data_IF_744387430292
#
_entry.id   IF_744387430292
#
_cell.length_a   1.000
_cell.length_b   1.000
_cell.length_c   1.000
_cell.angle_alpha   90.00
_cell.angle_beta   90.00
_cell.angle_gamma   90.00
#
_symmetry.space_group_name_H-M   'P 1'
#
loop_
_entity.id
_entity.type
_entity.pdbx_description
1 polymer ?
#
# COMPACT_ATOMS: atom_id res chain seq x y z
N UNK A 1 13.31 -2.32 2.44
CA UNK A 1 13.18 -2.18 4.15
C UNK A 1 14.23 -1.45 5.25
N UNK A 2 15.18 -1.92 4.67
CA UNK A 2 16.96 -2.16 4.97
C UNK A 2 17.32 0.00 5.39
N UNK A 3 16.95 0.22 4.39
CA UNK A 3 16.89 1.63 3.68
C UNK A 3 16.15 2.87 4.71
N UNK A 4 15.48 1.87 5.22
CA UNK A 4 14.34 3.17 6.04
C UNK A 4 14.77 3.20 7.65
N UNK A 5 15.80 2.01 8.36
CA UNK A 5 16.14 2.29 9.83
C UNK A 5 16.68 0.51 9.94
N UNK A 6 17.83 0.74 11.11
CA UNK A 6 18.05 -0.30 11.97
C UNK A 6 17.14 -1.08 12.72
N UNK A 7 16.32 -0.12 13.21
CA UNK A 7 15.51 -0.78 14.66
C UNK A 7 14.25 -1.19 14.04
N UNK A 8 14.38 -1.65 13.17
CA UNK A 8 12.75 -2.21 12.60
C UNK A 8 12.94 -3.41 12.23
N UNK A 9 11.50 -4.07 12.79
CA UNK A 9 11.67 -5.85 12.01
C UNK A 9 10.91 -5.65 10.77
N UNK A 10 11.51 -6.47 9.81
CA UNK A 10 10.73 -6.41 8.91
C UNK A 10 10.48 -8.24 8.26
N UNK A 11 8.88 -8.00 7.41
CA UNK A 11 8.35 -9.02 7.71
C UNK A 11 8.14 -8.85 5.93
N UNK A 12 8.68 -10.08 5.29
CA UNK A 12 8.46 -10.10 3.40
C UNK A 12 7.32 -10.91 3.50
N UNK A 13 6.50 -10.29 2.71
CA UNK A 13 5.55 -11.18 2.61
C UNK A 13 5.32 -11.66 0.92
N UNK A 14 5.24 -12.96 0.75
CA UNK A 14 4.84 -13.49 -1.13
C UNK A 14 3.80 -13.35 -1.08
N UNK A 15 3.21 -12.70 -2.28
CA UNK A 15 1.92 -13.09 -2.98
C UNK A 15 1.52 -15.02 -3.22
N UNK A 16 -0.20 -15.07 -3.01
CA UNK A 16 -0.23 -16.05 -2.91
C UNK A 16 -0.63 -16.63 -4.19
N UNK A 17 -0.81 -16.03 -5.39
CA UNK A 17 -1.61 -15.96 -7.03
C UNK A 17 -0.22 -16.19 -8.12
N UNK A 18 -0.42 -16.81 -8.53
CA UNK A 18 0.94 -17.13 -9.90
C UNK A 18 0.20 -16.55 -10.97
N UNK A 19 1.07 -15.83 -11.30
CA UNK A 19 0.89 -15.01 -12.97
C UNK A 19 1.83 -15.17 -13.81
N UNK A 20 1.81 -16.51 -15.06
CA UNK A 20 2.54 -16.60 -16.06
C UNK A 20 4.02 -17.36 -15.00
N UNK A 21 3.95 -17.26 -14.12
CA UNK A 21 5.34 -18.19 -12.62
C UNK A 21 5.36 -17.14 -12.03
N UNK A 22 4.83 -15.83 -12.06
CA UNK A 22 5.05 -14.97 -11.29
C UNK A 22 4.26 -14.90 -9.96
N UNK A 23 4.91 -14.49 -8.92
CA UNK A 23 3.97 -14.77 -7.33
C UNK A 23 3.08 -13.14 -7.42
N UNK A 24 2.01 -13.16 -7.15
CA UNK A 24 0.97 -11.74 -7.18
C UNK A 24 0.55 -11.58 -5.84
N UNK A 25 -0.44 -10.52 -5.57
CA UNK A 25 -0.80 -10.61 -4.22
C UNK A 25 -2.39 -11.00 -4.25
N UNK A 26 -2.47 -10.68 -5.69
CA UNK A 26 -4.51 -10.83 -6.09
C UNK A 26 -4.34 -11.13 -7.54
N UNK A 27 -5.27 -11.48 -8.19
CA UNK A 27 -5.23 -11.84 -9.23
C UNK A 27 -6.04 -10.41 -10.37
N UNK A 28 -5.51 -10.22 -11.75
CA UNK A 28 -5.90 -8.98 -12.58
C UNK A 28 -6.80 -9.80 -13.71
N UNK A 29 -7.83 -9.29 -14.07
CA UNK A 29 -8.63 -9.42 -15.44
C UNK A 29 -7.80 -9.06 -16.91
N UNK A 30 -7.02 -7.86 -16.44
CA UNK A 30 -6.44 -7.44 -17.78
C UNK A 30 -4.90 -6.25 -17.09
N UNK A 31 -4.45 -5.85 -18.31
CA UNK A 31 -3.67 -4.85 -17.73
C UNK A 31 -4.36 -3.46 -16.83
N UNK A 32 -4.34 -3.26 -15.52
CA UNK A 32 -4.86 -2.44 -14.87
C UNK A 32 -6.57 -2.59 -14.30
N UNK A 33 -6.44 -4.14 -14.86
CA UNK A 33 -7.82 -4.18 -14.37
C UNK A 33 -7.75 -5.31 -13.49
N UNK A 34 -7.91 -4.75 -12.49
CA UNK A 34 -8.15 -6.11 -10.84
C UNK A 34 -9.22 -6.90 -10.88
N UNK A 35 -9.09 -8.19 -10.47
CA UNK A 35 -10.46 -8.75 -9.84
C UNK A 35 -10.74 -8.38 -8.39
N UNK A 36 -11.36 -7.75 -8.74
CA UNK A 36 -12.17 -7.43 -7.23
C UNK A 36 -12.57 -7.97 -5.79
N UNK A 37 -13.11 -8.73 -6.55
CA UNK A 37 -13.36 -10.06 -5.52
C UNK A 37 -12.17 -11.02 -5.17
N UNK A 38 -11.09 -11.43 -5.72
CA UNK A 38 -10.45 -12.11 -5.53
C UNK A 38 -9.23 -11.08 -4.58
N UNK A 39 -9.18 -9.73 -5.17
CA UNK A 39 -8.59 -8.80 -4.07
C UNK A 39 -9.10 -8.67 -2.49
N UNK A 40 -10.68 -8.38 -2.66
CA UNK A 40 -11.33 -8.35 -1.38
C UNK A 40 -10.78 -9.37 -0.71
N UNK A 41 -10.37 -10.98 -0.91
CA UNK A 41 -10.68 -12.06 0.30
C UNK A 41 -9.05 -12.30 0.35
N UNK A 42 -8.62 -11.91 -1.07
CA UNK A 42 -6.56 -11.79 -0.38
C UNK A 42 -6.36 -10.77 0.44
N UNK A 43 -7.20 -10.03 0.31
CA UNK A 43 -6.83 -8.80 1.71
C UNK A 43 -6.94 -9.04 2.61
N UNK A 44 -8.29 -10.09 3.54
CA UNK A 44 -8.50 -10.84 4.25
C UNK A 44 -7.61 -11.56 5.35
N UNK A 45 -7.60 -12.40 3.68
CA UNK A 45 -6.06 -13.46 4.01
C UNK A 45 -4.72 -13.01 4.66
N UNK A 46 -4.43 -11.54 3.83
CA UNK A 46 -3.35 -11.18 4.85
C UNK A 46 -3.67 -10.65 5.54
N UNK A 47 -4.75 -10.22 6.12
CA UNK A 47 -5.10 -9.63 7.81
C UNK A 47 -4.84 -11.04 8.78
N UNK A 48 -5.22 -11.80 8.46
CA UNK A 48 -5.62 -13.21 9.28
C UNK A 48 -4.33 -13.58 9.39
N UNK A 49 -3.26 -13.62 8.01
CA UNK A 49 -1.61 -14.27 8.69
C UNK A 49 -0.90 -12.83 9.16
N UNK A 50 -1.72 -11.84 9.38
CA UNK A 50 -0.36 -10.63 10.10
C UNK A 50 -0.63 -10.72 11.13
N UNK A 51 -1.97 -11.01 11.35
CA UNK A 51 -2.49 -11.33 13.17
C UNK A 51 -1.71 -12.83 13.87
N UNK A 52 -1.65 -13.37 13.00
CA UNK A 52 -1.31 -15.12 13.53
C UNK A 52 -0.24 -15.18 13.60
N UNK A 53 0.67 -14.04 12.59
CA UNK A 53 2.33 -13.89 12.64
C UNK A 53 2.07 -12.96 14.10
N UNK A 54 1.76 -11.90 14.23
CA UNK A 54 2.13 -11.03 15.25
C UNK A 54 1.99 -11.77 16.81
N UNK A 55 0.84 -12.71 17.00
CA UNK A 55 0.57 -13.33 17.79
C UNK A 55 1.95 -14.50 18.40
N UNK A 56 2.10 -15.05 16.85
CA UNK A 56 3.14 -16.30 17.50
C UNK A 56 4.61 -15.30 17.69
N UNK A 57 4.84 -14.37 17.24
CA UNK A 57 6.29 -13.73 16.78
C UNK A 57 6.30 -12.64 17.82
N UNK A 58 4.96 -12.48 18.74
CA UNK A 58 5.09 -11.47 20.18
C UNK A 58 4.96 -10.02 19.58
N UNK A 59 4.36 -10.14 18.46
CA UNK A 59 4.92 -8.14 18.03
C UNK A 59 3.59 -7.24 18.11
N UNK A 60 3.23 -6.10 18.32
CA UNK A 60 2.12 -6.06 18.24
C UNK A 60 1.58 -5.72 17.05
N UNK A 61 0.45 -6.06 16.14
CA UNK A 61 -0.21 -5.70 15.36
C UNK A 61 -0.69 -4.32 14.50
N UNK A 62 -1.08 -3.53 15.86
CA UNK A 62 -1.19 -1.91 15.38
C UNK A 62 0.06 -1.26 15.17
N UNK A 63 1.21 -1.67 14.92
CA UNK A 63 2.48 -1.11 15.10
C UNK A 63 3.12 -1.43 13.27
N UNK A 64 2.14 -2.38 13.04
CA UNK A 64 2.58 -2.55 11.40
C UNK A 64 2.30 -1.35 10.66
N UNK A 65 3.75 -1.46 10.04
CA UNK A 65 3.74 -0.38 8.68
C UNK A 65 3.54 -1.09 7.40
N UNK A 66 2.17 -1.09 6.35
CA UNK A 66 3.19 -1.23 5.08
C UNK A 66 3.51 -0.47 3.95
N UNK A 67 4.69 -1.26 3.41
CA UNK A 67 5.52 -1.48 2.15
C UNK A 67 5.10 -1.96 1.43
N UNK A 68 4.81 -1.25 -0.01
CA UNK A 68 4.05 -1.85 -0.89
C UNK A 68 4.73 -1.05 -2.35
N UNK A 69 4.98 -1.72 -3.38
CA UNK A 69 5.21 -1.21 -4.82
C UNK A 69 4.31 -2.24 -5.76
N UNK A 70 3.74 -1.84 -7.07
CA UNK A 70 2.62 -1.56 -7.68
C UNK A 70 1.61 -2.45 -7.26
N UNK A 71 1.71 -3.94 -7.35
CA UNK A 71 0.59 -5.21 -7.03
C UNK A 71 0.40 -5.14 -5.27
N UNK A 72 1.90 -4.73 -4.73
CA UNK A 72 2.13 -4.81 -3.34
C UNK A 72 1.39 -2.94 -2.77
N UNK A 73 1.63 -2.04 -3.47
CA UNK A 73 0.95 -1.10 -2.81
C UNK A 73 -0.58 -1.40 -3.28
N UNK A 74 -0.86 -1.70 -3.86
CA UNK A 74 -2.49 -2.24 -4.31
C UNK A 74 -3.14 -2.99 -3.38
N UNK A 75 -2.41 -4.16 -2.84
CA UNK A 75 -3.21 -4.61 -1.36
C UNK A 75 -3.37 -4.32 -0.33
N UNK A 76 -1.91 -2.85 -0.43
CA UNK A 76 -2.03 -2.39 1.16
C UNK A 76 -2.97 -1.04 1.03
N UNK A 77 -2.99 -0.44 -0.25
CA UNK A 77 -4.49 0.44 -0.72
C UNK A 77 -6.02 -0.36 -0.04
N UNK A 78 -5.93 -1.82 -0.50
CA UNK A 78 -7.20 -2.29 -0.25
C UNK A 78 -7.41 -2.31 1.09
N UNK A 79 -6.34 -2.92 1.33
CA UNK A 79 -6.50 -2.54 3.70
C UNK A 79 -6.45 -1.90 3.89
N UNK A 80 -6.34 -0.46 3.41
CA UNK A 80 -6.03 0.79 4.09
C UNK A 80 -8.09 1.31 3.81
N UNK A 81 -8.19 0.83 2.74
CA UNK A 81 -9.91 1.24 2.32
C UNK A 81 -10.73 0.40 2.90
N UNK A 82 -10.82 -1.39 3.26
CA UNK A 82 -11.39 -1.97 3.71
C UNK A 82 -11.27 -2.20 5.40
N UNK A 83 -9.96 -1.82 6.09
CA UNK A 83 -10.04 -2.08 7.23
C UNK A 83 -8.94 -0.76 7.99
N UNK A 84 -9.33 0.66 8.01
CA UNK A 84 -9.01 1.73 7.99
C UNK A 84 -8.19 2.30 9.48
N UNK A 85 -8.37 1.18 10.12
CA UNK A 85 -7.61 0.86 11.32
C UNK A 85 -6.51 -0.04 11.75
N UNK A 86 -6.43 -1.28 10.50
CA UNK A 86 -5.89 -1.97 10.71
C UNK A 86 -3.77 -1.70 10.71
N UNK A 87 -3.43 -0.76 10.15
CA UNK A 87 -2.18 -0.43 9.76
C UNK A 87 -1.53 0.88 10.33
N UNK A 88 -0.27 0.89 11.17
CA UNK A 88 -0.20 2.38 11.85
C UNK A 88 0.41 3.56 10.94
N UNK A 89 0.14 3.03 9.56
CA UNK A 89 0.91 3.65 8.01
C UNK A 89 1.34 2.94 6.97
N UNK A 90 1.17 3.32 5.95
CA UNK A 90 1.69 2.72 4.70
C UNK A 90 2.88 3.78 3.68
N UNK A 91 3.20 3.43 3.10
CA UNK A 91 4.53 3.46 1.76
C UNK A 91 3.89 2.45 0.89
N UNK A 92 3.51 3.73 -0.32
CA UNK A 92 3.03 2.98 -1.59
C UNK A 92 3.53 3.80 -2.74
N UNK A 93 4.18 3.11 -2.72
CA UNK A 93 4.89 3.06 -4.37
C UNK A 93 4.32 2.93 -5.58
N UNK A 94 3.80 3.84 -6.91
CA UNK A 94 3.35 3.28 -7.83
C UNK A 94 1.57 3.12 -7.37
N UNK A 95 1.07 3.30 -6.89
CA UNK A 95 -0.79 2.59 -6.40
C UNK A 95 -1.10 2.99 -7.72
N UNK A 96 -2.21 2.03 -7.36
CA UNK A 96 -3.81 2.21 -8.00
C UNK A 96 -4.83 2.23 -7.05
N UNK A 97 -5.78 2.82 -7.08
CA UNK A 97 -7.05 2.43 -6.89
C UNK A 97 -7.49 1.06 -6.27
N UNK A 98 -7.72 0.73 -5.26
CA UNK A 98 -7.81 -0.83 -5.50
C UNK A 98 -8.95 -0.98 -6.22
N UNK A 99 -10.20 -0.38 -5.93
CA UNK A 99 -11.66 -0.91 -6.28
C UNK A 99 -12.00 0.35 -7.19
N UNK A 100 -12.70 -0.22 -8.28
CA UNK A 100 -13.64 0.91 -9.26
C UNK A 100 -14.66 2.04 -8.17
N UNK A 101 -15.21 1.33 -7.50
CA UNK A 101 -16.03 2.04 -6.53
C UNK A 101 -15.30 1.78 -5.14
N UNK A 102 -14.77 2.61 -4.47
CA UNK A 102 -14.63 2.56 -2.92
C UNK A 102 -15.13 2.31 -1.85
N UNK A 103 -15.16 1.38 -1.07
CA UNK A 103 -16.28 1.03 0.53
C UNK A 103 -16.02 2.86 0.67
N UNK A 104 -17.29 3.05 1.72
CA UNK A 104 -17.08 3.78 2.56
C UNK A 104 -16.48 3.81 3.81
N UNK A 105 -15.40 4.43 4.33
CA UNK A 105 -14.31 3.98 5.24
C UNK A 105 -14.34 5.28 6.44
N UNK A 106 -13.98 5.19 6.90
CA UNK A 106 -13.16 6.54 7.68
C UNK A 106 -12.17 5.47 8.90
N UNK A 107 -10.67 6.44 8.84
CA UNK A 107 -9.79 6.19 9.70
C UNK A 107 -10.04 6.78 11.18
N UNK A 108 -9.51 6.48 12.34
CA UNK A 108 -9.63 6.94 13.56
C UNK A 108 -8.41 7.49 14.43
N UNK A 109 -7.22 7.12 13.43
CA UNK A 109 -5.55 6.81 13.76
C UNK A 109 -5.26 7.85 13.12
N UNK A 110 -5.51 8.62 12.40
CA UNK A 110 -5.09 9.85 11.31
C UNK A 110 -3.76 8.84 10.88
N UNK A 111 -3.59 7.97 10.28
CA UNK A 111 -2.46 6.98 10.26
C UNK A 111 -2.05 7.82 9.18
N UNK A 112 -0.36 8.06 8.83
CA UNK A 112 0.13 8.62 8.15
C UNK A 112 0.17 7.61 6.97
N UNK A 113 0.16 8.07 5.38
CA UNK A 113 1.17 7.56 3.88
C UNK A 113 1.74 8.21 3.13
N UNK A 114 2.43 7.85 3.03
CA UNK A 114 3.53 8.01 1.91
C UNK A 114 2.94 7.40 0.58
N UNK A 115 2.63 8.33 -0.83
CA UNK A 115 2.17 8.03 -1.97
C UNK A 115 3.02 8.28 -2.99
N UNK A 116 3.89 7.67 -3.89
CA UNK A 116 4.24 8.02 -5.36
C UNK A 116 4.20 7.74 -6.27
N UNK A 117 3.47 8.49 -7.11
CA UNK A 117 3.30 8.04 -8.49
C UNK A 117 4.30 8.74 -9.75
N UNK A 118 4.48 7.95 -10.97
CA UNK A 118 5.31 8.45 -12.19
C UNK A 118 4.23 9.20 -12.74
N UNK A 119 4.84 10.13 -13.15
CA UNK A 119 4.00 11.27 -13.86
C UNK A 119 4.25 11.03 -15.47
N UNK A 120 5.06 10.42 -15.52
CA UNK A 120 4.76 9.04 -17.13
C UNK A 120 4.53 8.19 -16.99
N UNK A 121 3.99 7.35 -15.61
CA UNK A 121 3.36 6.05 -15.93
C UNK A 121 2.26 5.68 -16.96
N UNK A 122 2.51 5.35 -17.78
CA UNK A 122 1.45 4.37 -18.47
C UNK A 122 0.30 3.81 -18.28
N UNK A 123 0.47 3.22 -16.88
CA UNK A 123 -0.49 2.20 -16.96
C UNK A 123 -1.64 3.07 -15.89
N UNK A 124 -0.95 4.08 -15.41
CA UNK A 124 -2.19 4.58 -13.90
C UNK A 124 -2.62 6.31 -15.12
N UNK A 125 -3.88 6.30 -14.98
CA UNK A 125 -4.31 7.85 -15.22
C UNK A 125 -4.08 8.75 -14.23
N UNK A 126 -3.32 10.06 -14.19
CA UNK A 126 -3.31 10.83 -12.87
C UNK A 126 -4.47 11.66 -12.00
N UNK A 127 -5.49 11.34 -13.00
CA UNK A 127 -6.78 11.80 -12.96
C UNK A 127 -7.66 11.19 -11.43
N UNK A 128 -7.13 9.60 -11.56
CA UNK A 128 -7.40 8.37 -10.81
C UNK A 128 -6.86 8.31 -9.98
N UNK A 129 -5.69 8.29 -9.87
CA UNK A 129 -4.50 8.64 -8.39
C UNK A 129 -4.77 10.25 -7.52
N UNK A 130 -4.96 11.22 -8.33
CA UNK A 130 -5.68 12.41 -7.37
C UNK A 130 -6.93 12.03 -6.77
N UNK A 131 -7.78 11.32 -7.30
CA UNK A 131 -8.82 11.34 -6.54
C UNK A 131 -9.07 10.14 -5.54
N UNK A 132 -8.02 9.41 -5.62
CA UNK A 132 -7.99 8.22 -4.66
C UNK A 132 -7.55 9.09 -3.53
N UNK A 133 -6.00 9.73 -3.72
CA UNK A 133 -5.67 10.59 -2.71
C UNK A 133 -6.40 11.24 -2.04
N UNK A 134 -7.70 11.94 -3.04
CA UNK A 134 -8.61 12.84 -2.44
C UNK A 134 -9.37 12.05 -1.27
N UNK A 135 -9.47 10.74 -1.88
CA UNK A 135 -10.32 9.64 -0.72
C UNK A 135 -10.04 9.16 0.35
N UNK A 136 -8.33 9.65 0.59
CA UNK A 136 -7.68 8.86 1.17
C UNK A 136 -7.57 10.32 2.61
N UNK A 137 -7.47 11.10 2.23
CA UNK A 137 -7.82 12.23 2.90
C UNK A 137 -9.04 12.09 3.57
N UNK A 138 -9.96 12.15 3.26
CA UNK A 138 -11.52 12.20 3.09
C UNK A 138 -11.70 11.38 4.32
N UNK A 139 -11.05 10.08 4.23
CA UNK A 139 -11.65 9.15 4.81
C UNK A 139 -10.61 9.12 6.45
N UNK A 140 -9.83 9.96 6.71
CA UNK A 140 -9.05 10.27 7.53
C UNK A 140 -7.88 9.89 7.82
N UNK A 141 -6.60 9.85 6.82
CA UNK A 141 -5.67 9.74 6.56
C UNK A 141 -4.86 10.80 6.24
N UNK A 142 -3.68 10.94 6.92
CA UNK A 142 -2.93 11.70 6.58
C UNK A 142 -1.59 11.48 5.10
N UNK A 143 -1.96 12.03 4.18
CA UNK A 143 -1.50 11.72 2.98
C UNK A 143 -0.75 12.57 2.62
N UNK A 144 0.77 12.40 2.57
CA UNK A 144 1.99 13.02 1.83
C UNK A 144 1.82 12.32 -0.01
N UNK A 145 1.58 12.86 -0.92
CA UNK A 145 1.38 12.64 -2.23
C UNK A 145 2.56 13.10 -3.16
N UNK A 146 3.37 12.47 -3.67
CA UNK A 146 4.13 13.05 -4.87
C UNK A 146 3.96 12.41 -5.83
N UNK A 147 4.37 13.36 -7.34
CA UNK A 147 4.53 12.40 -8.92
C UNK A 147 5.97 13.17 -9.14
N UNK A 148 6.42 11.89 -9.22
CA UNK A 148 8.27 12.06 -9.96
C UNK A 148 8.06 12.08 -11.27
N UNK A 149 9.11 12.40 -12.04
CA UNK A 149 9.01 12.59 -13.42
C UNK A 149 9.70 11.00 -13.48
N UNK A 150 9.09 10.27 -13.77
CA UNK A 150 9.35 8.78 -13.64
C UNK A 150 7.86 7.84 -14.18
N UNK A 151 8.42 6.83 -14.92
CA UNK A 151 7.25 5.92 -15.39
C UNK A 151 6.88 4.83 -13.79
N UNK A 152 6.68 3.42 -14.67
CA UNK A 152 5.88 3.33 -13.52
C UNK A 152 7.09 2.25 -12.42
N UNK A 153 8.50 2.03 -13.27
CA UNK A 153 9.35 1.63 -12.06
C UNK A 153 9.87 2.61 -11.22
N UNK A 154 10.34 1.84 -9.80
CA UNK A 154 10.79 2.46 -8.25
C UNK A 154 12.39 3.41 -8.69
N UNK A 155 12.22 4.30 -8.48
CA UNK A 155 13.44 4.86 -8.77
C UNK A 155 14.40 5.20 -7.34
N UNK A 156 15.98 5.07 -7.28
CA UNK A 156 16.45 5.96 -5.75
C UNK A 156 15.55 7.16 -5.21
N UNK A 157 15.51 7.92 -6.03
CA UNK A 157 14.62 9.40 -5.20
C UNK A 157 13.13 9.23 -4.72
N UNK A 158 12.07 7.55 -5.27
CA UNK A 158 11.31 7.35 -4.58
C UNK A 158 11.59 7.22 -2.91
N UNK A 159 12.54 5.65 -3.21
CA UNK A 159 12.87 5.41 -1.89
C UNK A 159 13.97 6.30 -0.75
N UNK A 160 14.29 7.35 -1.53
CA UNK A 160 14.82 8.78 -0.51
C UNK A 160 14.14 9.65 0.41
N UNK A 161 13.11 9.95 -0.62
CA UNK A 161 12.00 10.42 -0.06
C UNK A 161 10.83 9.75 0.96
N UNK A 162 10.68 9.00 0.58
CA UNK A 162 10.00 7.80 1.39
C UNK A 162 10.91 7.61 2.47
N UNK A 163 12.10 7.40 2.65
CA UNK A 163 12.83 7.25 4.24
C UNK A 163 12.94 8.45 4.85
N UNK A 164 13.23 9.55 4.26
CA UNK A 164 13.13 10.83 4.88
C UNK A 164 11.54 11.32 5.45
N UNK A 165 10.98 10.80 4.79
CA UNK A 165 9.12 11.29 5.20
C UNK A 165 8.98 10.37 6.56
N UNK A 166 9.39 8.76 6.62
CA UNK A 166 8.99 7.72 7.35
C UNK A 166 9.72 8.62 8.54
N UNK A 167 11.15 8.60 9.20
CA UNK A 167 12.05 9.13 9.81
C UNK A 167 11.15 10.26 10.66
N UNK A 168 10.27 11.10 9.66
CA UNK A 168 9.77 12.38 10.48
C UNK A 168 8.33 12.25 10.68
N UNK A 169 7.84 11.20 10.40
CA UNK A 169 6.04 10.77 10.78
C UNK A 169 6.59 9.63 11.80
N UNK A 170 7.35 8.74 11.66
CA UNK A 170 7.29 7.28 12.84
C UNK A 170 8.47 7.62 13.96
N UNK A 171 8.69 8.77 14.74
CA UNK A 171 9.39 8.99 16.06
C UNK A 171 9.32 8.43 17.06
#
# INVERSE_FOLDING_TARGET
>A
GESFGSNLNLLSVRGNVSEHGMPRFFKRLGMGVFDEQDLAFRTDELLDFLKSVALKEGFNEKKVIALGYSNGANIAGAVLVNYPDALAGAVLFRPMQPFKTLPEFTSTLNAPLFLSSGAMDPTVDPKSIKAYVEALKTGGFEVNDLSLPASHNLTQQDVDLARDWFKNSFK
#
